data_IF_308105045037
#
_entry.id   IF_308105045037
#
_cell.length_a   1.000
_cell.length_b   1.000
_cell.length_c   1.000
_cell.angle_alpha   90.00
_cell.angle_beta   90.00
_cell.angle_gamma   90.00
#
_symmetry.space_group_name_H-M   'P 1'
#
loop_
_entity.id
_entity.type
_entity.pdbx_description
1 polymer ?
#
# COMPACT_ATOMS: atom_id res chain seq x y z
N UNK A 1 -3.08 -9.77 13.71
CA UNK A 1 -2.76 -8.37 13.00
C UNK A 1 -3.73 -8.52 11.70
N UNK A 2 -4.35 -7.33 11.12
CA UNK A 2 -5.47 -7.53 10.52
C UNK A 2 -4.79 -7.01 9.47
N UNK A 3 -5.34 -7.14 7.84
CA UNK A 3 -5.04 -6.25 7.12
C UNK A 3 -5.86 -5.73 6.28
N UNK A 4 -6.13 -4.45 5.57
CA UNK A 4 -7.02 -3.76 4.90
C UNK A 4 -6.59 -3.51 3.39
N UNK A 5 -7.36 -3.55 2.61
CA UNK A 5 -6.64 -3.68 1.25
C UNK A 5 -7.94 -2.67 0.74
N UNK A 6 -7.21 -1.35 -0.14
CA UNK A 6 -7.73 -0.30 -0.47
C UNK A 6 -7.78 -0.38 -1.84
N UNK A 7 -9.05 -1.22 -2.61
CA UNK A 7 -9.69 -1.56 -3.90
C UNK A 7 -10.74 -1.14 -4.63
N UNK A 8 -10.88 0.43 -4.23
CA UNK A 8 -12.39 0.63 -4.76
C UNK A 8 -11.91 1.84 -6.04
N UNK A 9 -11.41 1.74 -6.09
CA UNK A 9 -10.49 2.67 -7.29
C UNK A 9 -10.99 2.42 -8.31
N UNK A 10 -11.72 3.38 -9.54
CA UNK A 10 -12.09 2.04 -10.91
C UNK A 10 -10.64 1.86 -11.95
N UNK A 11 -9.29 3.06 -12.05
CA UNK A 11 -7.95 2.87 -12.70
C UNK A 11 -8.55 3.23 -13.76
N UNK A 12 -9.45 4.60 -14.10
CA UNK A 12 -9.81 5.09 -15.49
C UNK A 12 -8.73 5.40 -16.21
N UNK A 13 -7.49 5.95 -15.62
CA UNK A 13 -6.08 6.28 -16.39
C UNK A 13 -5.57 5.73 -17.21
N UNK A 14 -5.44 4.38 -16.46
CA UNK A 14 -4.96 2.67 -17.56
C UNK A 14 -5.15 2.58 -18.70
N UNK A 15 -6.32 3.75 -19.42
CA UNK A 15 -7.06 3.49 -20.28
C UNK A 15 -7.20 2.65 -21.57
N UNK A 16 -7.34 1.30 -20.89
CA UNK A 16 -7.91 0.14 -21.97
C UNK A 16 -6.65 -0.93 -20.86
N UNK A 17 -5.99 -0.68 -20.45
CA UNK A 17 -4.79 -1.47 -19.95
C UNK A 17 -5.33 -2.68 -19.18
N UNK A 18 -6.53 -2.06 -18.30
CA UNK A 18 -7.16 -2.77 -17.60
C UNK A 18 -8.06 -3.28 -18.40
N UNK A 19 -8.70 -3.45 -19.69
CA UNK A 19 -9.70 -3.72 -20.27
C UNK A 19 -11.18 -2.70 -19.56
N UNK A 20 -11.81 -3.61 -18.98
CA UNK A 20 -13.35 -3.58 -18.20
C UNK A 20 -12.90 -4.07 -17.12
N UNK A 21 -11.41 -4.14 -16.08
CA UNK A 21 -11.68 -4.82 -14.93
C UNK A 21 -10.88 -3.73 -14.15
N UNK A 22 -11.73 -3.73 -12.72
CA UNK A 22 -10.73 -3.17 -11.57
C UNK A 22 -9.55 -3.11 -11.39
N UNK A 23 -8.56 -1.86 -11.59
CA UNK A 23 -7.51 -1.92 -11.08
C UNK A 23 -6.94 -2.64 -10.38
N UNK A 24 -7.21 -3.46 -9.20
CA UNK A 24 -6.59 -4.84 -8.24
C UNK A 24 -6.39 -5.60 -9.37
N UNK A 25 -7.45 -6.25 -10.07
CA UNK A 25 -7.20 -7.39 -11.02
C UNK A 25 -6.63 -7.18 -12.54
N UNK A 26 -5.64 -6.21 -12.39
CA UNK A 26 -4.43 -6.35 -13.29
C UNK A 26 -3.67 -7.88 -13.17
N UNK A 27 -3.70 -8.38 -14.15
CA UNK A 27 -2.32 -9.59 -14.38
C UNK A 27 -0.99 -9.15 -14.51
N UNK A 28 0.05 -9.53 -13.45
CA UNK A 28 1.21 -9.63 -13.68
C UNK A 28 1.99 -11.00 -13.69
N UNK A 29 2.03 -11.36 -14.64
CA UNK A 29 3.15 -12.91 -14.17
C UNK A 29 1.78 -13.94 -13.82
N UNK A 30 0.32 -14.06 -14.39
CA UNK A 30 -0.21 -14.83 -14.37
C UNK A 30 -1.00 -15.18 -13.08
N UNK A 31 -0.90 -13.78 -12.24
CA UNK A 31 -2.06 -13.70 -11.11
C UNK A 31 -1.70 -12.29 -11.29
N UNK A 32 -3.10 -11.83 -10.57
CA UNK A 32 -3.80 -10.70 -10.25
C UNK A 32 -2.94 -9.74 -9.24
N UNK A 33 -2.68 -8.41 -9.32
CA UNK A 33 -2.29 -7.34 -7.80
C UNK A 33 -2.98 -7.88 -6.51
N UNK A 34 -4.37 -8.09 -6.95
CA UNK A 34 -5.06 -8.28 -5.57
C UNK A 34 -4.83 -9.82 -4.94
N UNK A 35 -4.63 -10.36 -5.80
CA UNK A 35 -3.97 -12.27 -5.07
C UNK A 35 -2.75 -12.34 -4.69
N UNK A 36 -1.75 -11.78 -5.63
CA UNK A 36 -0.41 -11.24 -4.60
C UNK A 36 -0.16 -10.54 -3.76
N UNK A 37 -1.21 -9.69 -3.19
CA UNK A 37 -1.24 -9.10 -2.02
C UNK A 37 -1.64 -9.78 -1.24
N UNK A 38 -2.88 -10.88 -1.36
CA UNK A 38 -3.64 -11.61 -0.16
C UNK A 38 -2.50 -12.68 -0.13
N UNK A 39 -2.16 -13.36 -0.82
CA UNK A 39 -1.07 -14.45 -0.86
C UNK A 39 0.44 -13.98 0.26
N UNK A 40 1.12 -12.89 0.07
CA UNK A 40 1.85 -12.10 0.56
C UNK A 40 1.68 -11.75 1.56
N UNK A 41 0.53 -11.60 2.34
CA UNK A 41 -0.13 -11.49 3.56
C UNK A 41 -0.33 -12.81 4.27
N UNK A 42 -1.22 -13.50 3.60
CA UNK A 42 -0.97 -14.99 4.67
C UNK A 42 0.36 -15.46 4.40
N UNK A 43 1.11 -15.92 3.66
CA UNK A 43 2.53 -16.24 3.96
C UNK A 43 3.50 -15.63 5.11
N UNK A 44 2.80 -14.77 5.21
CA UNK A 44 3.29 -13.97 6.60
C UNK A 44 2.30 -13.71 7.90
N UNK A 45 1.47 -15.21 8.15
CA UNK A 45 0.15 -15.33 8.87
C UNK A 45 -0.57 -14.31 9.21
N UNK A 46 -1.20 -13.11 8.10
CA UNK A 46 -2.13 -12.15 8.30
C UNK A 46 -3.23 -12.76 7.30
N UNK A 47 -3.89 -13.22 8.39
CA UNK A 47 -5.07 -14.08 7.61
C UNK A 47 -6.01 -13.24 7.80
N UNK A 48 -6.36 -12.79 8.93
CA UNK A 48 -7.80 -11.14 9.11
C UNK A 48 -7.50 -10.46 7.66
N UNK A 49 -7.83 -10.61 6.51
CA UNK A 49 -7.88 -9.71 5.46
C UNK A 49 -9.08 -9.17 4.90
N UNK A 50 -9.43 -7.74 4.71
CA UNK A 50 -10.91 -7.46 4.55
C UNK A 50 -10.47 -5.75 2.85
N UNK A 51 -10.91 -6.54 1.94
CA UNK A 51 -10.89 -5.64 1.21
C UNK A 51 -11.87 -4.63 0.92
N UNK A 52 -11.59 -3.26 1.04
CA UNK A 52 -12.88 -2.18 0.51
C UNK A 52 -13.04 -1.82 -1.06
N UNK A 53 -13.80 -2.72 -1.83
CA UNK A 53 -14.24 -2.98 -2.82
C UNK A 53 -14.91 -1.23 -2.96
N UNK A 54 -15.58 -1.09 -5.18
CA UNK A 54 -15.84 0.16 -5.09
C UNK A 54 -16.50 -0.13 -6.69
N UNK A 55 -15.90 0.16 -7.01
CA UNK A 55 -16.01 -0.30 -8.63
C UNK A 55 -15.93 -1.55 -9.27
N UNK A 56 -17.31 -1.88 -9.78
CA UNK A 56 -17.38 -2.97 -9.92
C UNK A 56 -16.82 -4.61 -8.99
N UNK A 57 -17.75 -3.77 -7.68
CA UNK A 57 -17.67 -4.67 -6.67
C UNK A 57 -17.56 -5.95 -6.40
N UNK A 58 -19.05 -6.58 -7.54
CA UNK A 58 -18.86 -7.94 -7.62
C UNK A 58 -18.11 -9.42 -7.96
N UNK A 59 -17.49 -8.19 -9.68
CA UNK A 59 -16.14 -8.76 -10.00
C UNK A 59 -15.74 -8.97 -9.16
N UNK A 60 -14.90 -8.19 -8.29
CA UNK A 60 -13.80 -8.28 -7.58
C UNK A 60 -13.63 -9.58 -6.48
N UNK A 61 -15.48 -9.81 -5.60
CA UNK A 61 -15.78 -10.76 -4.78
C UNK A 61 -15.79 -12.10 -5.72
N UNK A 62 -16.21 -12.18 -6.93
CA UNK A 62 -16.16 -13.60 -7.82
C UNK A 62 -14.80 -13.99 -8.10
N UNK A 63 -14.11 -12.88 -7.90
CA UNK A 63 -12.47 -13.56 -8.86
C UNK A 63 -11.10 -13.76 -7.38
N UNK A 64 -12.29 -13.24 -6.25
CA UNK A 64 -11.15 -13.24 -5.30
C UNK A 64 -11.22 -14.89 -4.66
N UNK A 65 -10.44 -15.24 -3.85
CA UNK A 65 -9.96 -16.77 -2.59
C UNK A 65 -11.10 -16.40 -1.57
N UNK A 66 -11.32 -17.51 -1.20
CA UNK A 66 -12.50 -17.90 -0.37
C UNK A 66 -11.55 -17.26 1.10
N UNK A 67 -12.55 -16.61 1.69
CA UNK A 67 -11.89 -16.08 3.24
C UNK A 67 -11.59 -15.21 3.57
N UNK A 68 -12.18 -13.67 2.59
CA UNK A 68 -11.59 -12.59 2.46
C UNK A 68 -12.47 -11.86 3.28
N UNK A 69 -12.90 -11.01 3.91
CA UNK A 69 -14.04 -10.00 3.93
C UNK A 69 -13.79 -8.85 3.09
N UNK A 70 -15.39 -8.39 2.74
CA UNK A 70 -15.57 -7.34 1.78
C UNK A 70 -16.36 -6.05 2.62
N UNK A 71 -15.99 -4.59 2.63
CA UNK A 71 -16.53 -3.54 2.34
C UNK A 71 -16.36 -2.81 1.32
N UNK A 72 -18.20 -2.34 1.24
CA UNK A 72 -18.40 -1.95 -0.05
C UNK A 72 -18.52 -0.21 0.20
N UNK A 73 -17.74 0.41 -1.02
CA UNK A 73 -17.60 1.95 -0.74
C UNK A 73 -18.54 2.15 -1.95
N UNK A 74 -20.05 2.08 -2.04
CA UNK A 74 -20.46 2.68 -2.86
C UNK A 74 -20.66 4.45 -3.10
N UNK A 75 -19.97 5.08 -2.70
CA UNK A 75 -19.62 6.73 -3.53
C UNK A 75 -18.05 6.54 -4.21
N UNK A 76 -17.28 5.46 -4.28
CA UNK A 76 -16.45 5.26 -4.86
C UNK A 76 -15.66 6.51 -5.94
N UNK A 77 -16.66 6.96 -6.61
CA UNK A 77 -16.78 7.99 -7.68
C UNK A 77 -16.66 9.76 -7.00
N UNK A 78 -17.06 9.55 -5.66
CA UNK A 78 -16.97 10.56 -5.39
C UNK A 78 -16.19 10.94 -3.82
N UNK A 79 -15.47 10.04 -3.57
CA UNK A 79 -14.49 9.87 -2.44
C UNK A 79 -13.33 9.22 -2.56
N UNK A 80 -12.27 9.79 -1.43
CA UNK A 80 -11.29 8.64 -1.99
C UNK A 80 -10.73 7.59 -0.85
N UNK A 81 -9.52 7.08 -0.71
CA UNK A 81 -8.73 5.96 -0.30
C UNK A 81 -9.25 6.59 1.14
N UNK A 82 -8.95 7.75 1.47
CA UNK A 82 -9.57 8.37 3.32
C UNK A 82 -11.02 7.86 3.25
N UNK A 83 -12.12 8.09 2.65
CA UNK A 83 -13.08 7.47 2.94
C UNK A 83 -13.59 5.93 2.93
N UNK A 84 -12.73 5.21 2.09
CA UNK A 84 -13.02 4.22 2.10
C UNK A 84 -11.95 3.45 3.00
N UNK A 85 -10.85 4.04 3.85
CA UNK A 85 -10.25 3.37 5.11
C UNK A 85 -11.41 3.49 5.98
N UNK A 86 -11.83 4.80 6.32
CA UNK A 86 -12.71 4.77 7.17
C UNK A 86 -14.19 4.24 7.42
N UNK A 87 -14.22 3.39 6.40
CA UNK A 87 -15.50 2.63 5.94
C UNK A 87 -15.12 1.48 6.62
N UNK A 88 -13.67 1.13 6.82
CA UNK A 88 -13.48 0.01 7.38
C UNK A 88 -12.89 0.28 9.29
N UNK A 89 -13.17 1.25 9.72
CA UNK A 89 -12.34 1.67 10.92
C UNK A 89 -13.21 0.83 12.07
N UNK A 90 -14.50 -0.08 11.75
CA UNK A 90 -14.81 -1.07 12.63
C UNK A 90 -14.22 -2.33 13.09
N UNK A 91 -13.42 -2.46 12.03
CA UNK A 91 -12.38 -3.91 12.16
C UNK A 91 -10.87 -3.24 12.46
N UNK A 92 -10.54 -1.91 12.66
CA UNK A 92 -9.21 -1.66 12.85
C UNK A 92 -8.93 -1.96 14.09
N UNK A 93 -9.60 -2.35 15.15
CA UNK A 93 -8.85 -2.55 16.72
C UNK A 93 -7.78 -3.52 16.61
N UNK A 94 -7.06 -3.52 17.90
CA UNK A 94 -5.91 -4.34 17.70
C UNK A 94 -5.05 -4.54 16.92
N UNK A 95 -4.36 -3.37 15.70
CA UNK A 95 -3.90 -2.99 15.38
C UNK A 95 -3.60 -4.01 14.05
N UNK A 96 -3.15 -3.29 12.63
CA UNK A 96 -3.50 -3.24 11.72
C UNK A 96 -2.84 -3.23 10.41
N UNK A 97 -2.24 -3.73 9.43
CA UNK A 97 -1.75 -3.31 7.75
C UNK A 97 -2.92 -2.42 6.94
N UNK A 98 -2.77 -1.64 6.17
CA UNK A 98 -3.35 -0.78 5.15
C UNK A 98 -2.20 -0.96 3.94
N UNK A 99 -2.78 -1.44 2.74
CA UNK A 99 -2.27 -1.65 1.46
C UNK A 99 -3.09 -0.72 0.27
N UNK A 100 -2.61 -0.30 -0.08
CA UNK A 100 -3.05 0.56 -1.62
C UNK A 100 -3.04 -0.95 -2.77
N UNK A 101 -4.69 -0.91 -3.64
CA UNK A 101 -4.52 -2.61 -3.97
C UNK A 101 -3.56 -2.26 -5.40
N UNK A 102 -3.22 -0.94 -6.12
CA UNK A 102 -2.08 -1.07 -6.94
C UNK A 102 -0.50 -0.98 -7.25
N UNK A 103 -0.57 -1.51 -6.37
CA UNK A 103 0.75 -1.71 -5.52
C UNK A 103 1.68 -3.15 -5.97
N UNK A 104 2.13 -3.70 -7.05
CA UNK A 104 3.45 -4.55 -7.08
C UNK A 104 4.59 -3.96 -6.28
N UNK A 105 5.23 -5.15 -4.94
CA UNK A 105 5.76 -4.77 -4.47
C UNK A 105 6.33 -6.39 -4.28
N UNK A 106 7.79 -6.41 -4.49
CA UNK A 106 9.05 -7.36 -3.39
C UNK A 106 8.52 -7.92 -2.00
N UNK A 107 8.41 -9.26 -1.82
CA UNK A 107 7.26 -9.77 -0.28
C UNK A 107 8.21 -9.13 0.88
N UNK A 108 9.69 -9.29 0.22
CA UNK A 108 10.60 -8.73 1.68
C UNK A 108 10.33 -7.33 1.99
N UNK A 109 9.68 -6.58 1.39
CA UNK A 109 9.15 -4.66 2.24
C UNK A 109 7.74 -4.96 3.18
N UNK A 110 6.94 -6.38 2.62
CA UNK A 110 6.38 -6.48 3.94
C UNK A 110 7.00 -7.18 5.03
N UNK A 111 7.44 -7.76 4.77
CA UNK A 111 8.39 -8.26 6.07
C UNK A 111 9.18 -7.35 6.67
N UNK A 112 10.26 -6.04 6.00
CA UNK A 112 10.53 -5.16 6.80
C UNK A 112 9.82 -4.23 7.41
N UNK A 113 8.13 -4.49 7.38
CA UNK A 113 7.67 -3.61 8.11
C UNK A 113 7.06 -4.16 9.59
N UNK A 114 6.51 -5.35 8.83
CA UNK A 114 6.23 -6.35 10.02
C UNK A 114 7.01 -6.35 11.12
N UNK A 115 8.74 -6.77 10.98
CA UNK A 115 9.37 -6.78 11.74
C UNK A 115 10.13 -5.68 12.34
N UNK A 116 9.79 -4.40 11.97
CA UNK A 116 9.92 -2.86 12.36
C UNK A 116 9.91 -3.02 13.73
N UNK A 117 10.49 -2.40 14.73
CA UNK A 117 10.18 -1.98 16.50
C UNK A 117 9.34 -1.20 16.31
N UNK A 118 9.00 -0.07 15.33
CA UNK A 118 8.18 0.90 15.43
C UNK A 118 6.71 0.35 15.46
N UNK A 119 5.44 0.55 16.33
CA UNK A 119 4.74 -0.05 16.17
C UNK A 119 3.63 0.31 14.93
N UNK A 120 3.67 1.64 14.63
CA UNK A 120 3.28 2.70 13.63
C UNK A 120 4.39 3.32 12.96
N UNK A 121 3.92 2.54 11.64
CA UNK A 121 4.85 2.89 10.07
C UNK A 121 4.30 3.06 8.91
N UNK A 122 5.23 3.35 8.32
CA UNK A 122 4.60 3.26 6.71
C UNK A 122 6.05 2.83 5.69
N UNK A 123 6.01 2.64 4.98
CA UNK A 123 6.98 2.09 4.12
C UNK A 123 7.11 3.13 3.29
N UNK A 124 8.60 3.85 2.94
CA UNK A 124 9.19 4.38 1.92
C UNK A 124 10.12 3.96 1.03
N UNK A 125 10.37 4.79 -0.48
CA UNK A 125 11.12 4.69 -0.73
C UNK A 125 11.68 5.79 -0.69
N UNK A 126 13.12 6.05 -0.48
CA UNK A 126 14.19 7.15 -0.09
C UNK A 126 14.68 7.71 -1.42
N UNK A 127 14.72 8.51 -1.91
CA UNK A 127 15.59 8.96 -2.86
C UNK A 127 17.12 9.56 -2.84
N UNK A 128 18.06 8.83 -3.16
CA UNK A 128 19.68 9.59 -3.06
C UNK A 128 19.45 10.37 -4.03
N UNK A 129 20.12 11.92 -3.13
CA UNK A 129 20.30 13.12 -4.22
C UNK A 129 20.06 12.67 -5.39
N UNK A 130 19.47 13.51 -6.57
CA UNK A 130 19.84 13.95 -7.67
C UNK A 130 19.39 12.76 -9.01
N UNK A 131 18.92 11.12 -8.50
CA UNK A 131 18.82 10.41 -9.50
C UNK A 131 17.07 10.45 -9.88
N UNK A 132 16.17 10.76 -9.11
CA UNK A 132 14.78 10.29 -9.68
C UNK A 132 14.05 11.71 -9.09
N UNK A 133 13.11 12.51 -10.34
CA UNK A 133 12.84 13.77 -9.76
C UNK A 133 11.34 13.58 -9.94
N UNK A 134 10.50 13.23 -8.01
CA UNK A 134 8.93 13.20 -8.11
C UNK A 134 8.59 14.20 -8.80
N UNK A 135 7.38 13.70 -10.09
CA UNK A 135 6.45 14.64 -10.43
C UNK A 135 4.96 15.13 -9.20
N UNK A 136 4.05 14.91 -9.87
CA UNK A 136 2.94 15.39 -9.27
C UNK A 136 1.96 14.64 -8.58
N UNK A 137 2.01 13.33 -9.24
CA UNK A 137 1.34 12.39 -8.44
C UNK A 137 2.09 11.56 -7.24
N UNK A 138 2.90 11.58 -7.44
CA UNK A 138 3.96 10.71 -6.07
C UNK A 138 3.29 11.33 -5.05
N UNK A 139 2.74 10.34 -4.20
CA UNK A 139 2.94 10.75 -2.82
C UNK A 139 4.14 10.57 -2.14
N UNK A 140 4.75 11.61 -1.98
CA UNK A 140 5.77 12.62 -1.37
C UNK A 140 5.92 12.47 0.06
N UNK A 141 7.13 12.32 0.53
CA UNK A 141 7.16 12.36 2.42
C UNK A 141 8.31 12.70 2.75
N UNK A 142 8.02 13.59 3.62
CA UNK A 142 9.41 14.77 4.38
C UNK A 142 9.57 13.92 5.81
N UNK A 143 10.83 13.53 6.26
CA UNK A 143 11.03 13.03 7.44
C UNK A 143 12.13 13.52 8.29
N UNK A 144 12.14 13.70 9.21
CA UNK A 144 13.56 13.41 10.51
C UNK A 144 13.61 12.29 11.09
N UNK A 145 14.78 11.98 10.98
CA UNK A 145 15.09 10.96 11.39
C UNK A 145 14.32 9.72 10.41
N UNK A 146 13.88 8.67 11.50
CA UNK A 146 13.07 8.07 11.17
C UNK A 146 11.37 8.38 11.19
N UNK A 147 11.66 9.71 11.59
CA UNK A 147 10.14 9.88 12.03
C UNK A 147 9.62 11.03 10.47
N UNK A 148 8.14 10.32 10.59
CA UNK A 148 7.31 11.14 9.45
C UNK A 148 7.23 12.82 9.68
N UNK A 149 7.10 13.74 9.27
CA UNK A 149 6.64 15.08 9.27
C UNK A 149 5.74 15.64 8.34
N UNK A 150 5.74 15.09 7.17
CA UNK A 150 4.58 15.48 6.09
C UNK A 150 4.68 14.37 5.40
N UNK A 151 3.53 14.12 4.94
CA UNK A 151 2.81 13.51 3.48
C UNK A 151 2.19 13.98 2.26
N UNK A 152 2.15 14.19 1.38
CA UNK A 152 1.41 14.75 0.32
C UNK A 152 2.13 14.58 -0.73
N UNK A 153 1.12 14.97 -1.92
CA UNK A 153 1.35 15.18 -3.67
C UNK A 153 1.57 16.66 -3.97
N UNK A 154 1.29 17.53 -2.86
CA UNK A 154 1.25 18.63 -3.44
C UNK A 154 2.49 19.39 -2.92
N UNK A 155 3.40 18.30 -2.03
CA UNK A 155 4.68 18.77 -1.71
C UNK A 155 5.55 19.05 -2.62
N UNK A 156 6.54 20.22 -2.44
CA UNK A 156 7.13 20.17 -3.57
C UNK A 156 8.45 19.23 -3.42
N UNK A 157 8.71 19.23 -5.00
CA UNK A 157 9.86 17.93 -4.84
C UNK A 157 11.02 18.26 -4.12
N UNK A 158 11.87 19.23 -4.40
CA UNK A 158 13.47 19.93 -3.66
C UNK A 158 13.11 19.56 -2.09
N UNK A 159 11.52 19.43 -1.58
CA UNK A 159 11.12 19.36 -0.01
C UNK A 159 11.27 18.02 0.36
N UNK A 160 10.95 17.12 -0.50
CA UNK A 160 10.77 15.70 -0.28
C UNK A 160 12.22 14.85 -0.24
N UNK A 161 12.05 13.98 0.48
CA UNK A 161 12.94 12.94 1.27
C UNK A 161 13.15 11.34 0.30
N UNK A 162 11.64 11.20 0.21
CA UNK A 162 11.12 9.86 -1.16
C UNK A 162 9.63 10.22 -1.36
N UNK A 163 9.26 8.97 -1.59
CA UNK A 163 8.04 8.07 -1.43
C UNK A 163 7.20 7.66 -1.00
N UNK A 164 6.15 7.49 -0.70
CA UNK A 164 5.32 6.62 0.29
C UNK A 164 4.84 5.00 -0.61
N UNK A 165 5.07 4.00 -0.62
CA UNK A 165 4.78 3.05 -1.19
C UNK A 165 3.41 2.43 -1.23
N UNK A 166 2.77 3.28 -0.62
CA UNK A 166 1.17 2.85 -0.35
C UNK A 166 1.42 1.65 0.64
N UNK A 167 1.79 1.68 1.69
CA UNK A 167 2.00 0.02 2.82
C UNK A 167 2.13 0.87 4.17
N UNK A 168 1.19 0.53 4.99
CA UNK A 168 1.57 0.90 6.19
C UNK A 168 1.33 0.07 7.59
N UNK A 169 1.49 0.22 8.46
CA UNK A 169 1.23 -0.59 10.27
C UNK A 169 0.86 0.55 11.06
N UNK A 170 -0.31 -0.11 11.79
CA UNK A 170 -0.86 0.60 13.26
C UNK A 170 -0.79 -0.17 14.33
N UNK A 171 -0.12 -0.51 15.40
CA UNK A 171 -0.24 -0.84 16.39
C UNK A 171 -1.87 -0.35 17.24
N UNK A 172 -2.23 -0.98 18.39
CA UNK A 172 -3.41 -1.07 18.38
C UNK A 172 -3.48 0.56 19.10
N UNK A 173 -2.80 1.04 20.13
CA UNK A 173 -3.26 2.56 20.19
C UNK A 173 -3.08 3.27 18.90
N UNK A 174 -2.71 3.32 18.10
CA UNK A 174 -2.26 3.77 17.27
C UNK A 174 -3.28 3.27 15.98
N UNK A 175 -4.29 2.43 15.78
CA UNK A 175 -5.09 2.32 15.32
C UNK A 175 -6.56 3.14 15.82
N UNK A 176 -6.41 3.28 17.26
CA UNK A 176 -7.53 3.90 18.08
C UNK A 176 -7.16 5.71 18.00
N UNK A 177 -6.25 6.00 17.54
CA UNK A 177 -5.65 7.84 17.25
C UNK A 177 -6.34 8.06 15.91
N UNK A 178 -6.10 6.66 15.12
CA UNK A 178 -6.18 7.00 13.38
C UNK A 178 -7.35 7.02 13.37
N UNK A 179 -8.59 6.02 13.84
CA UNK A 179 -9.89 5.89 13.83
C UNK A 179 -10.72 7.38 13.95
N UNK A 180 -10.29 8.12 15.57
CA UNK A 180 -10.78 9.32 16.08
C UNK A 180 -10.22 10.38 14.79
N UNK A 181 -9.56 10.23 14.22
CA UNK A 181 -8.92 11.52 13.12
C UNK A 181 -9.65 11.48 11.90
N UNK A 182 -9.79 10.39 11.42
CA UNK A 182 -10.42 9.77 9.82
C UNK A 182 -12.10 10.10 10.57
N UNK A 183 -12.81 9.87 11.91
CA UNK A 183 -14.04 10.73 12.21
C UNK A 183 -13.74 12.09 11.59
N UNK A 184 -13.15 12.87 12.61
CA UNK A 184 -13.02 14.36 12.42
C UNK A 184 -12.99 14.43 10.59
N UNK A 185 -11.97 14.53 10.15
CA UNK A 185 -11.95 14.62 8.71
C UNK A 185 -13.02 14.46 8.05
N UNK A 186 -13.89 13.23 8.53
CA UNK A 186 -15.24 12.80 7.28
C UNK A 186 -16.57 13.89 7.66
N UNK A 187 -16.44 13.96 9.43
CA UNK A 187 -17.09 14.99 9.68
C UNK A 187 -17.32 16.51 9.21
N UNK A 188 -15.78 17.09 9.05
CA UNK A 188 -15.71 17.71 8.35
C UNK A 188 -15.57 18.04 6.87
N UNK A 189 -16.43 16.76 5.76
CA UNK A 189 -16.85 16.61 4.71
C UNK A 189 -15.42 16.40 3.93
N UNK A 190 -14.15 16.13 4.34
CA UNK A 190 -13.12 15.57 3.47
C UNK A 190 -12.71 14.56 2.94
N UNK A 191 -13.96 13.96 2.19
CA UNK A 191 -13.87 12.98 1.47
C UNK A 191 -13.14 12.40 0.17
N UNK A 192 -12.95 13.46 -0.31
CA UNK A 192 -11.94 13.55 -1.52
C UNK A 192 -10.48 13.01 -1.00
N UNK A 193 -10.13 13.10 0.33
CA UNK A 193 -8.88 13.71 0.86
C UNK A 193 -8.56 11.76 0.51
N UNK A 194 -6.80 11.52 0.48
CA UNK A 194 -6.47 10.49 0.52
C UNK A 194 -6.00 10.26 1.61
N UNK A 195 -6.30 8.73 1.90
CA UNK A 195 -5.79 8.07 3.23
C UNK A 195 -4.71 8.70 3.88
N UNK A 196 -3.77 9.41 2.97
CA UNK A 196 -2.24 10.25 3.83
C UNK A 196 -2.38 11.16 4.59
N UNK A 197 -3.57 11.90 4.42
CA UNK A 197 -3.85 12.75 4.96
C UNK A 197 -4.28 12.56 6.27
N UNK A 198 -4.35 11.60 6.39
CA UNK A 198 -5.23 11.28 8.29
C UNK A 198 -4.10 10.48 8.56
N UNK A 199 -3.06 10.24 8.09
CA UNK A 199 -1.51 9.87 8.02
C UNK A 199 -0.69 11.21 8.75
N UNK A 200 -1.02 12.37 7.86
CA UNK A 200 0.12 13.23 8.28
C UNK A 200 -0.51 14.02 9.82
N UNK A 201 -2.14 13.76 10.10
CA UNK A 201 -2.80 14.88 10.66
C UNK A 201 -2.06 13.82 12.38
N UNK A 202 -2.13 12.46 12.05
CA UNK A 202 -1.54 11.15 13.47
C UNK A 202 -0.02 11.40 13.66
N UNK A 203 1.01 11.45 12.44
CA UNK A 203 2.02 11.97 12.30
C UNK A 203 2.65 13.12 13.86
N UNK A 204 1.44 14.04 13.45
CA UNK A 204 1.44 15.25 14.51
C UNK A 204 1.35 15.24 15.83
N UNK A 205 0.24 14.44 16.18
CA UNK A 205 -0.06 14.18 17.32
C UNK A 205 0.78 12.88 17.98
N UNK A 206 1.20 11.56 17.56
CA UNK A 206 1.84 10.65 17.46
C UNK A 206 2.99 10.16 16.58
N UNK A 207 4.25 9.58 17.28
CA UNK A 207 5.37 9.03 16.55
C UNK A 207 4.27 8.23 15.07
N UNK A 208 4.87 8.59 13.78
CA UNK A 208 4.64 7.82 12.58
C UNK A 208 5.82 7.42 12.05
N UNK A 209 6.59 6.01 11.79
CA UNK A 209 7.88 6.43 11.56
C UNK A 209 8.24 5.61 10.22
N UNK A 210 8.94 5.81 9.39
CA UNK A 210 9.08 5.11 8.12
C UNK A 210 10.00 4.29 8.16
N UNK A 211 9.82 3.22 7.58
CA UNK A 211 10.70 2.08 7.21
C UNK A 211 10.96 2.00 5.30
N UNK A 212 12.52 1.79 5.17
CA UNK A 212 12.84 2.13 3.56
C UNK A 212 12.76 1.05 3.31
N UNK A 213 12.44 0.69 1.87
CA UNK A 213 12.59 -0.06 0.61
C UNK A 213 13.74 -0.45 0.79
N UNK A 214 15.09 -0.04 0.54
CA UNK A 214 16.19 -0.53 1.06
C UNK A 214 16.68 -1.29 -1.12
N UNK A 215 15.89 -0.86 -1.44
CA UNK A 215 16.16 -1.11 -3.13
C UNK A 215 15.66 -2.65 -3.25
N UNK A 216 14.53 -3.14 -2.78
CA UNK A 216 14.13 -3.75 -2.97
C UNK A 216 12.71 -3.60 -4.18
N UNK A 217 12.24 -3.96 -5.43
CA UNK A 217 12.10 -3.75 -6.36
C UNK A 217 10.37 -3.62 -5.79
N UNK A 218 9.82 -2.16 -6.33
CA UNK A 218 8.23 -2.01 -6.37
C UNK A 218 7.98 -0.96 -7.43
N UNK A 219 6.02 -0.83 -7.31
CA UNK A 219 5.80 0.04 -8.50
C UNK A 219 4.20 0.60 -8.10
N UNK A 220 3.97 1.88 -7.84
CA UNK A 220 2.58 1.88 -7.80
C UNK A 220 2.01 2.11 -9.52
N UNK A 221 0.85 1.10 -10.33
CA UNK A 221 0.42 1.30 -11.59
C UNK A 221 -1.07 1.84 -11.40
N UNK A 222 -0.25 3.15 -12.34
CA UNK A 222 -1.19 4.59 -12.25
C UNK A 222 -1.61 4.69 -14.02
N UNK A 223 -0.69 4.33 -14.60
CA UNK A 223 -0.56 4.55 -15.82
C UNK A 223 -0.30 3.26 -16.79
N UNK A 224 -0.57 3.94 -18.17
CA UNK A 224 -0.28 2.40 -19.10
C UNK A 224 1.75 1.99 -19.01
N UNK A 225 2.36 3.42 -18.96
CA UNK A 225 3.49 3.12 -18.81
C UNK A 225 3.91 2.27 -17.67
N UNK A 226 3.03 2.49 -16.21
CA UNK A 226 3.38 1.66 -15.38
C UNK A 226 3.32 0.18 -15.23
N UNK A 227 1.97 0.03 -15.77
CA UNK A 227 1.80 -1.50 -16.21
C UNK A 227 3.08 -1.99 -17.14
N UNK A 228 3.03 -1.20 -18.40
CA UNK A 228 4.46 -2.29 -18.81
C UNK A 228 5.80 -2.30 -18.50
N UNK A 229 6.24 -1.26 -17.46
CA UNK A 229 7.46 -1.29 -16.93
C UNK A 229 7.31 -2.76 -15.11
N UNK A 230 6.09 -2.38 -15.00
CA UNK A 230 5.61 -3.75 -14.10
C UNK A 230 6.06 -4.86 -14.88
N UNK A 231 5.46 -5.28 -16.12
CA UNK A 231 5.57 -6.61 -16.91
C UNK A 231 6.65 -6.73 -17.50
N UNK A 232 7.82 -5.61 -17.60
CA UNK A 232 8.92 -5.95 -18.21
C UNK A 232 10.29 -5.79 -17.33
N UNK A 233 10.57 -4.89 -16.11
CA UNK A 233 11.04 -4.32 -15.26
C UNK A 233 11.23 -5.17 -13.86
N UNK A 234 9.89 -4.53 -13.52
CA UNK A 234 9.36 -5.05 -11.63
C UNK A 234 9.24 -6.53 -11.46
N UNK A 235 8.45 -7.03 -11.85
CA UNK A 235 8.34 -8.04 -12.08
C UNK A 235 8.92 -9.50 -12.09
N UNK A 236 10.33 -8.95 -13.33
CA UNK A 236 11.18 -9.79 -13.47
C UNK A 236 11.95 -9.71 -12.19
N UNK A 237 12.47 -8.65 -11.82
CA UNK A 237 13.31 -7.91 -10.80
C UNK A 237 12.99 -8.80 -9.63
N UNK A 238 11.53 -8.95 -9.33
CA UNK A 238 11.11 -9.55 -8.19
C UNK A 238 11.05 -10.93 -8.33
N UNK A 239 10.85 -11.62 -9.41
CA UNK A 239 11.04 -12.94 -9.26
C UNK A 239 12.85 -13.43 -9.66
N UNK A 240 13.84 -12.22 -9.86
CA UNK A 240 14.84 -13.20 -10.10
C UNK A 240 15.57 -12.61 -8.32
N UNK A 241 14.98 -12.01 -7.60
CA UNK A 241 15.81 -11.33 -6.11
C UNK A 241 14.94 -12.74 -5.40
N UNK A 242 13.51 -13.18 -5.59
CA UNK A 242 13.69 -14.55 -4.61
C UNK A 242 14.13 -15.62 -5.37
N UNK A 243 14.86 -15.90 -6.43
CA UNK A 243 15.49 -16.97 -6.36
C UNK A 243 17.02 -17.15 -6.18
N UNK A 244 17.44 -15.62 -6.38
CA UNK A 244 19.06 -15.51 -5.70
C UNK A 244 19.11 -15.67 -4.36
N UNK A 245 17.92 -15.31 -3.36
CA UNK A 245 17.32 -15.80 -2.13
C UNK A 245 17.34 -16.97 -1.99
N UNK A 246 16.81 -17.99 -2.15
CA UNK A 246 16.15 -19.41 -2.50
C UNK A 246 17.76 -20.02 -2.49
N UNK A 247 18.45 -19.67 -3.61
CA UNK A 247 19.92 -20.58 -4.05
C UNK A 247 20.78 -20.01 -2.70
N UNK A 248 20.79 -19.27 -1.80
CA UNK A 248 21.68 -18.29 -0.57
C UNK A 248 21.24 -19.42 0.35
N UNK A 249 20.40 -19.48 0.48
CA UNK A 249 19.82 -20.53 1.94
C UNK A 249 19.50 -21.63 1.61
N UNK A 250 19.73 -22.67 0.45
CA UNK A 250 19.76 -23.77 0.29
C UNK A 250 21.55 -23.96 -0.13
N UNK A 251 22.27 -23.26 -0.10
CA UNK A 251 23.74 -23.44 -0.45
C UNK A 251 24.83 -23.46 1.14
N UNK A 252 23.78 -22.58 1.94
CA UNK A 252 24.53 -22.70 3.02
C UNK A 252 23.90 -23.86 3.80
N UNK A 253 22.83 -24.45 3.69
CA UNK A 253 22.42 -25.72 4.27
C UNK A 253 23.62 -26.90 3.89
N UNK A 254 23.99 -26.88 2.99
CA UNK A 254 25.04 -27.96 2.46
C UNK A 254 26.26 -27.95 2.97
N UNK A 255 26.67 -27.16 4.14
CA UNK A 255 28.18 -26.93 4.52
C UNK A 255 28.00 -26.73 5.62
N UNK A 256 27.26 -27.87 6.57
CA UNK A 256 27.75 -28.34 8.20
C UNK A 256 27.65 -29.87 8.28
#
# INVERSE_FOLDING_TARGET
>A
MKAIILAAGSGLRLNGACGDNPKCLLEIGGRTLLDRQVECLRDRGVDEITIVVGFKANRVREQCAPGLHFIENRYFNRTNSLYSLWLARNVLSDGFLVLNSDVLFHPALLTKLLESVHEDALLVSFHHHGIVRLGEEEMKVRVEGSRLVDISKSMPPEESHGENIGIAKFGADGAGLLVKIMNELVSAGAYSEWAPRAFRDFAAIRPLHTVEAGGYPWIEIDFPDDYFRALTEVFPAIDSTDQELYESVAGGAMVN
#
